data_IF_707994287957
#
_entry.id   IF_707994287957
#
_cell.length_a   1.000
_cell.length_b   1.000
_cell.length_c   1.000
_cell.angle_alpha   90.00
_cell.angle_beta   90.00
_cell.angle_gamma   90.00
#
_symmetry.space_group_name_H-M   'P 1'
#
loop_
_entity.id
_entity.type
_entity.pdbx_description
1 polymer ?
#
# COMPACT_ATOMS: atom_id res chain seq x y z
N UNK A 1 -6.85 27.99 27.30
CA UNK A 1 -6.45 29.18 25.75
C UNK A 1 -5.62 27.58 25.08
N UNK A 2 -5.95 26.92 24.31
CA UNK A 2 -5.06 25.71 23.47
C UNK A 2 -4.49 26.39 22.59
N UNK A 3 -2.99 26.25 22.54
CA UNK A 3 -2.34 27.08 21.62
C UNK A 3 -2.41 26.42 19.68
N UNK A 4 -2.38 27.00 18.97
CA UNK A 4 -2.92 26.43 17.51
C UNK A 4 -1.46 26.29 16.77
N UNK A 5 -0.79 25.51 17.31
CA UNK A 5 0.68 25.27 16.50
C UNK A 5 0.55 25.14 14.85
N UNK A 6 0.70 26.37 14.04
CA UNK A 6 0.53 26.73 12.38
C UNK A 6 1.43 25.34 12.12
N UNK A 7 0.66 24.56 10.86
CA UNK A 7 1.35 23.35 10.26
C UNK A 7 2.47 23.80 9.83
N UNK A 8 3.77 23.45 9.37
CA UNK A 8 4.74 23.82 8.79
C UNK A 8 4.28 24.45 7.12
N UNK A 9 4.59 25.28 6.70
CA UNK A 9 4.17 25.87 5.81
C UNK A 9 4.88 24.83 4.28
N UNK A 10 5.41 23.97 4.27
CA UNK A 10 6.50 23.40 3.28
C UNK A 10 6.20 21.87 3.05
N UNK A 11 5.31 20.95 3.41
CA UNK A 11 5.35 19.88 3.20
C UNK A 11 4.78 20.10 1.99
N UNK A 12 5.86 19.43 0.90
CA UNK A 12 5.39 18.60 -0.34
C UNK A 12 4.34 17.81 -0.50
N UNK A 13 3.18 17.90 -0.28
CA UNK A 13 1.91 16.94 -1.16
C UNK A 13 2.27 16.05 -1.33
N UNK A 14 2.37 14.89 -0.29
CA UNK A 14 2.83 13.53 -1.19
C UNK A 14 2.14 13.25 -2.16
N UNK A 15 2.31 12.93 -3.78
CA UNK A 15 1.67 12.78 -4.63
C UNK A 15 0.74 11.15 -4.00
N UNK A 16 1.20 10.66 -3.36
CA UNK A 16 0.42 9.57 -2.61
C UNK A 16 -0.63 10.18 -1.31
N UNK A 17 -1.90 9.86 -2.02
CA UNK A 17 -2.86 10.28 -0.74
C UNK A 17 -2.81 9.42 0.43
N UNK A 18 -2.86 8.39 0.44
CA UNK A 18 -2.60 7.09 1.40
C UNK A 18 -1.76 6.63 1.67
N UNK A 19 -0.78 7.51 1.80
CA UNK A 19 0.84 6.65 2.35
C UNK A 19 1.38 5.39 2.72
N UNK A 20 0.45 5.35 4.04
CA UNK A 20 0.73 3.96 4.64
C UNK A 20 -0.22 3.04 4.18
N UNK A 21 -1.07 3.22 3.45
CA UNK A 21 -1.75 2.21 2.84
C UNK A 21 -0.90 1.16 1.47
N UNK A 22 -0.09 2.46 0.63
CA UNK A 22 0.91 2.71 -0.21
C UNK A 22 2.11 1.23 0.29
N UNK A 23 2.37 1.92 1.21
CA UNK A 23 3.53 1.34 1.87
C UNK A 23 3.18 -0.10 2.12
N UNK A 24 1.79 -0.26 3.08
CA UNK A 24 1.97 -1.77 3.27
C UNK A 24 1.28 -3.13 2.01
N UNK A 25 0.94 -1.95 1.11
CA UNK A 25 0.83 -2.64 -0.27
C UNK A 25 1.58 -3.37 -0.72
N UNK A 26 2.97 -2.25 -1.02
CA UNK A 26 3.93 -2.95 -1.32
C UNK A 26 4.90 -3.71 -0.70
N UNK A 27 4.43 -3.70 0.49
CA UNK A 27 5.38 -4.73 1.20
C UNK A 27 4.19 -5.88 1.52
N UNK A 28 3.31 -6.12 1.37
CA UNK A 28 2.19 -7.46 1.20
C UNK A 28 2.90 -7.85 -0.16
N UNK A 29 2.84 -7.40 -1.59
CA UNK A 29 3.48 -7.50 -2.54
C UNK A 29 5.40 -8.38 -2.16
N UNK A 30 6.08 -7.83 -1.55
CA UNK A 30 7.67 -8.43 -1.35
C UNK A 30 7.39 -9.17 -0.56
N UNK A 31 6.29 -9.77 0.23
CA UNK A 31 5.92 -11.26 1.07
C UNK A 31 5.60 -12.35 0.35
N UNK A 32 4.99 -11.85 -0.66
CA UNK A 32 3.93 -12.78 -1.40
C UNK A 32 4.95 -12.96 -2.39
N UNK A 33 6.06 -12.12 -3.35
CA UNK A 33 7.02 -12.62 -4.30
C UNK A 33 8.15 -13.90 -3.76
N UNK A 34 8.20 -13.77 -2.15
CA UNK A 34 9.17 -14.26 -1.71
C UNK A 34 8.72 -15.96 -1.63
N UNK A 35 7.61 -16.13 -1.35
CA UNK A 35 7.09 -17.21 -0.42
C UNK A 35 5.34 -17.82 -1.03
N UNK A 36 4.96 -17.53 -1.72
CA UNK A 36 3.56 -17.24 -2.48
C UNK A 36 2.20 -18.20 -1.92
N UNK A 37 2.07 -18.10 -1.17
CA UNK A 37 1.17 -19.18 -0.08
C UNK A 37 -0.18 -19.33 -0.46
N UNK A 38 -0.39 -18.11 -1.50
CA UNK A 38 -1.89 -18.26 -1.66
C UNK A 38 -1.96 -17.60 -2.85
N UNK A 39 -2.78 -17.71 -3.62
CA UNK A 39 -2.92 -16.97 -5.34
C UNK A 39 -2.59 -15.23 -4.95
N UNK A 40 -2.53 -14.38 -5.75
CA UNK A 40 -1.87 -13.18 -5.29
C UNK A 40 -2.99 -12.41 -4.88
N UNK A 41 -4.55 -12.37 -5.20
CA UNK A 41 -5.28 -12.17 -4.78
C UNK A 41 -6.11 -12.29 -3.51
N UNK A 42 -6.23 -13.59 -3.29
CA UNK A 42 -6.49 -13.82 -1.95
C UNK A 42 -5.52 -13.20 -1.08
N UNK A 43 -4.15 -13.64 -0.65
CA UNK A 43 -3.15 -12.67 -0.63
C UNK A 43 -3.17 -11.94 0.18
N UNK A 44 -3.24 -10.61 -1.15
CA UNK A 44 -3.64 -9.23 -1.25
C UNK A 44 -4.80 -8.97 -0.03
N UNK A 45 -6.32 -9.76 -0.45
CA UNK A 45 -7.13 -9.52 0.03
C UNK A 45 -7.26 -9.71 1.72
N UNK A 46 -6.41 -11.01 1.92
CA UNK A 46 -6.49 -11.37 3.44
C UNK A 46 -4.79 -9.95 3.98
N UNK A 47 -4.31 -9.68 3.72
CA UNK A 47 -3.13 -8.84 4.10
C UNK A 47 -3.95 -7.46 4.04
N UNK A 48 -4.66 -6.86 3.39
CA UNK A 48 -5.75 -5.70 3.59
C UNK A 48 -6.81 -5.29 4.66
N UNK A 49 -7.43 -7.44 4.99
CA UNK A 49 -8.25 -7.09 6.07
C UNK A 49 -7.91 -7.27 7.36
N UNK A 50 -6.60 -7.60 7.14
CA UNK A 50 -5.69 -7.63 8.41
C UNK A 50 -5.16 -6.40 8.97
N UNK A 51 -4.96 -5.36 7.94
CA UNK A 51 -4.31 -3.83 8.15
C UNK A 51 -5.40 -3.13 8.81
N UNK A 52 -6.55 -3.47 8.03
CA UNK A 52 -7.95 -2.29 8.47
C UNK A 52 -8.34 -2.86 9.64
N UNK A 53 -8.08 -4.42 10.38
CA UNK A 53 -8.79 -5.14 11.45
C UNK A 53 -8.69 -4.40 12.71
N UNK A 54 -10.31 -4.46 13.15
CA UNK A 54 -9.28 -2.98 14.10
C UNK A 54 -9.88 -1.58 14.25
N UNK A 55 -10.05 -1.59 13.16
CA UNK A 55 -10.48 0.20 12.53
C UNK A 55 -12.40 -0.19 12.08
N UNK A 56 -12.95 1.02 12.99
CA UNK A 56 -14.45 1.16 12.05
C UNK A 56 -13.92 1.76 10.60
N UNK A 57 -15.45 1.27 10.36
CA UNK A 57 -15.53 1.93 8.47
C UNK A 57 -15.67 3.55 8.46
N UNK A 58 -14.48 3.54 8.18
CA UNK A 58 -14.41 5.17 7.94
C UNK A 58 -14.52 5.90 6.26
N UNK A 59 -15.59 6.91 6.61
CA UNK A 59 -14.99 7.87 4.64
C UNK A 59 -14.07 7.77 3.79
N UNK A 60 -13.93 7.09 3.01
CA UNK A 60 -12.53 7.09 2.11
C UNK A 60 -11.83 5.85 2.42
N UNK A 61 -12.37 4.95 2.68
CA UNK A 61 -11.69 3.24 2.67
C UNK A 61 -11.52 2.83 1.65
N UNK A 62 -12.47 2.81 0.43
CA UNK A 62 -12.58 2.37 -0.74
C UNK A 62 -10.98 3.32 -1.59
N UNK A 63 -10.77 4.45 -1.41
CA UNK A 63 -9.48 5.08 -1.71
C UNK A 63 -8.17 4.58 -1.13
N UNK A 64 -8.31 4.46 0.04
CA UNK A 64 -7.43 3.61 1.01
C UNK A 64 -7.37 1.85 0.12
N UNK A 65 -7.86 1.03 -0.04
CA UNK A 65 -8.38 -0.07 -0.53
C UNK A 65 -7.64 0.20 -1.52
N UNK A 66 -7.98 0.95 -2.57
CA UNK A 66 -7.10 1.41 -4.42
C UNK A 66 -5.90 1.41 -4.30
N UNK A 67 -5.11 2.51 -3.25
CA UNK A 67 -4.06 3.00 -2.65
C UNK A 67 -3.28 1.81 -2.28
N UNK A 68 -3.97 0.89 -1.58
CA UNK A 68 -2.79 -0.73 -1.08
C UNK A 68 -3.00 -1.34 -2.30
N UNK A 69 -4.20 -1.48 -3.32
CA UNK A 69 -4.12 -2.87 -4.64
C UNK A 69 -2.61 -2.55 -5.20
N UNK A 70 -3.10 -0.82 -5.64
CA UNK A 70 -2.25 -0.39 -7.04
C UNK A 70 -0.60 -0.36 -6.73
N UNK A 71 -0.60 0.10 -4.94
CA UNK A 71 0.90 -0.21 -4.88
C UNK A 71 1.16 -2.04 -4.57
N UNK A 72 0.41 -2.89 -4.18
CA UNK A 72 0.89 -4.34 -4.25
C UNK A 72 0.45 -4.52 -5.57
N UNK A 73 -0.14 -4.24 -6.09
CA UNK A 73 0.06 -5.00 -8.08
C UNK A 73 1.60 -4.09 -8.95
N UNK A 74 1.44 -2.79 -8.65
CA UNK A 74 2.46 -2.33 -9.58
C UNK A 74 4.26 -3.01 -9.21
N UNK A 75 4.11 -3.30 -7.14
CA UNK A 75 5.54 -3.68 -7.23
C UNK A 75 5.51 -5.28 -7.85
N UNK A 76 4.65 -6.08 -7.32
CA UNK A 76 4.50 -7.57 -8.87
C UNK A 76 5.17 -6.87 -10.27
N UNK A 77 4.74 -6.00 -11.17
CA UNK A 77 4.93 -5.70 -11.90
C UNK A 77 6.29 -5.07 -12.00
N UNK A 78 7.25 -4.56 -11.18
CA UNK A 78 8.22 -3.93 -11.08
C UNK A 78 8.86 -4.86 -10.46
N UNK A 79 8.94 -5.78 -10.22
CA UNK A 79 9.40 -7.03 -10.06
C UNK A 79 9.33 -8.35 -11.93
N UNK A 80 8.25 -8.55 -12.00
CA UNK A 80 7.98 -9.10 -13.61
C UNK A 80 9.11 -8.08 -14.35
N UNK A 81 9.37 -6.70 -14.51
CA UNK A 81 10.18 -6.12 -15.17
C UNK A 81 11.72 -6.19 -15.20
N UNK A 82 11.64 -6.51 -13.90
CA UNK A 82 12.94 -6.55 -13.69
C UNK A 82 13.40 -8.28 -13.85
N UNK A 83 12.79 -9.35 -13.88
CA UNK A 83 13.10 -10.65 -13.98
C UNK A 83 13.57 -10.70 -15.56
N UNK A 84 11.95 -9.86 -16.42
CA UNK A 84 11.96 -10.09 -18.03
C UNK A 84 13.13 -9.24 -18.75
N UNK A 85 13.65 -8.19 -18.44
CA UNK A 85 14.70 -7.00 -18.93
C UNK A 85 15.73 -7.19 -18.49
N UNK A 86 16.25 -7.69 -16.73
CA UNK A 86 17.55 -8.12 -16.15
C UNK A 86 17.86 -8.83 -16.05
N UNK A 87 17.59 -10.11 -17.21
CA UNK A 87 18.12 -11.57 -17.21
C UNK A 87 19.54 -10.99 -18.26
N UNK A 88 20.34 -10.60 -17.56
CA UNK A 88 22.40 -10.32 -18.07
C UNK A 88 23.23 -11.29 -16.86
#
# INVERSE_FOLDING_TARGET
>A
MRANVPARPEQPQSPDRFPLFSRAGRHAAELWLVAAPLSAGEFRDLRYRNLIAGTEQMPGDEMRREAFNDAFASCIAEAIVRAEVCHV
#
